data_IF_974324747325
#
_entry.id   IF_974324747325
#
_cell.length_a   1.000
_cell.length_b   1.000
_cell.length_c   1.000
_cell.angle_alpha   90.00
_cell.angle_beta   90.00
_cell.angle_gamma   90.00
#
_symmetry.space_group_name_H-M   'P 1'
#
loop_
_entity.id
_entity.type
_entity.pdbx_description
1 polymer ?
#
# COMPACT_ATOMS: atom_id res chain seq x y z
N UNK A 1 6.85 12.77 -19.78
CA UNK A 1 8.19 12.37 -18.56
C UNK A 1 8.21 10.77 -19.22
N UNK A 2 9.39 10.23 -19.78
CA UNK A 2 9.21 9.15 -19.95
C UNK A 2 10.46 8.35 -18.72
N UNK A 3 9.90 7.87 -17.28
CA UNK A 3 10.80 6.91 -16.67
C UNK A 3 11.70 6.00 -16.91
N UNK A 4 12.59 5.79 -17.17
CA UNK A 4 13.24 4.70 -17.35
C UNK A 4 14.08 4.64 -16.35
N UNK A 5 13.22 3.58 -15.52
CA UNK A 5 13.80 2.64 -14.51
C UNK A 5 14.61 1.85 -14.95
N UNK A 6 16.17 2.37 -14.70
CA UNK A 6 16.96 1.77 -15.04
C UNK A 6 17.79 0.80 -13.96
N UNK A 7 18.16 -0.12 -13.66
CA UNK A 7 18.82 -0.82 -12.39
C UNK A 7 17.51 -0.93 -10.99
N UNK A 8 16.37 -1.72 -11.60
CA UNK A 8 15.39 -2.05 -10.68
C UNK A 8 15.60 -3.40 -10.25
N UNK A 9 15.00 -3.55 -8.93
CA UNK A 9 14.89 -4.79 -8.35
C UNK A 9 12.81 -5.13 -8.29
N UNK A 10 12.59 -6.08 -9.30
CA UNK A 10 11.33 -6.50 -9.01
C UNK A 10 10.96 -7.07 -7.30
N UNK A 11 10.35 -6.44 -6.47
CA UNK A 11 9.92 -7.32 -5.46
C UNK A 11 8.77 -8.07 -5.56
N UNK A 12 7.38 -7.84 -6.03
CA UNK A 12 6.39 -8.62 -6.05
C UNK A 12 5.38 -7.79 -7.02
N UNK A 13 4.37 -8.82 -7.59
CA UNK A 13 3.38 -8.48 -8.51
C UNK A 13 2.42 -9.25 -8.12
N UNK A 14 0.98 -8.02 -8.14
CA UNK A 14 -0.11 -8.80 -7.96
C UNK A 14 -1.05 -7.90 -8.93
N UNK A 15 -1.67 -9.14 -9.61
CA UNK A 15 -2.70 -8.90 -10.35
C UNK A 15 -3.87 -9.26 -10.01
N UNK A 16 -5.05 -8.52 -10.32
CA UNK A 16 -6.35 -8.50 -10.22
C UNK A 16 -7.60 -8.79 -11.22
N UNK A 17 -8.27 -8.28 -11.03
CA UNK A 17 -9.30 -8.46 -12.74
C UNK A 17 -9.15 -7.57 -13.31
N UNK A 18 -8.85 -5.94 -12.99
CA UNK A 18 -8.72 -4.72 -13.31
C UNK A 18 -7.10 -4.20 -13.32
N UNK A 19 -6.64 -4.70 -12.59
CA UNK A 19 -5.69 -3.74 -11.89
C UNK A 19 -4.12 -5.03 -12.21
N UNK A 20 -2.88 -4.08 -12.43
CA UNK A 20 -1.59 -4.96 -12.13
C UNK A 20 -1.21 -3.92 -11.81
N UNK A 21 -0.02 -4.19 -10.26
CA UNK A 21 0.47 -4.03 -9.26
C UNK A 21 1.57 -3.93 -9.25
N UNK A 22 2.91 -3.02 -9.56
CA UNK A 22 4.27 -3.90 -9.12
C UNK A 22 4.92 -2.84 -7.87
N UNK A 23 5.41 -3.70 -7.28
CA UNK A 23 6.57 -3.00 -6.27
C UNK A 23 7.91 -3.63 -6.35
N UNK A 24 8.02 -2.19 -6.85
CA UNK A 24 10.05 -1.94 -7.36
C UNK A 24 10.64 -1.60 -6.70
N UNK A 25 11.92 -1.80 -6.41
CA UNK A 25 12.99 -1.34 -5.34
C UNK A 25 14.20 -0.94 -6.04
N UNK A 26 14.37 0.46 -6.33
CA UNK A 26 15.58 1.42 -7.07
C UNK A 26 16.32 1.79 -5.94
N UNK A 27 17.61 1.46 -5.94
CA UNK A 27 18.03 2.17 -4.89
C UNK A 27 17.86 1.61 -3.34
N UNK A 28 17.40 3.26 -2.42
CA UNK A 28 16.71 2.83 -1.48
C UNK A 28 15.40 3.28 -1.67
N UNK A 29 14.78 3.31 -2.66
CA UNK A 29 13.12 4.11 -2.53
C UNK A 29 12.23 2.78 -2.91
N UNK A 30 11.24 2.37 -2.10
CA UNK A 30 10.50 1.51 -2.60
C UNK A 30 9.19 2.76 -3.44
N UNK A 31 8.95 1.55 -4.69
CA UNK A 31 8.25 2.00 -5.79
C UNK A 31 7.02 1.39 -6.19
N UNK A 32 5.90 1.56 -5.55
CA UNK A 32 4.50 1.11 -5.97
C UNK A 32 3.90 1.71 -7.27
N UNK A 33 3.91 0.76 -8.69
CA UNK A 33 3.43 1.19 -9.35
C UNK A 33 1.67 0.39 -10.04
N UNK A 34 0.69 1.34 -10.17
CA UNK A 34 -0.34 0.79 -10.52
C UNK A 34 -1.06 0.81 -11.87
N UNK A 35 -1.55 0.04 -12.48
CA UNK A 35 -1.83 0.24 -13.69
C UNK A 35 -3.13 -0.58 -13.95
N UNK A 36 -4.38 0.12 -14.91
CA UNK A 36 -5.69 -0.63 -14.84
C UNK A 36 -6.15 -1.01 -16.51
N UNK A 37 -6.40 -1.54 -16.41
CA UNK A 37 -6.86 -1.74 -17.62
C UNK A 37 -7.99 -1.29 -18.25
N UNK A 38 -7.71 -1.26 -19.62
CA UNK A 38 -8.74 -0.11 -20.68
C UNK A 38 -7.95 -0.49 -21.83
N UNK A 39 -9.45 -1.48 -22.37
CA UNK A 39 -9.51 -2.53 -23.30
C UNK A 39 -8.53 -3.68 -23.28
N UNK A 40 -7.67 -3.57 -24.67
CA UNK A 40 -6.60 -4.71 -24.40
C UNK A 40 -4.77 -4.40 -23.94
N UNK A 41 -5.22 -3.81 -22.87
CA UNK A 41 -4.03 -2.61 -22.89
C UNK A 41 -4.08 -2.66 -21.23
N UNK A 42 -2.91 -2.19 -20.27
CA UNK A 42 -2.88 -1.67 -19.32
C UNK A 42 -2.30 -0.15 -19.70
N UNK A 43 -2.98 0.95 -18.53
CA UNK A 43 -2.12 2.01 -18.50
C UNK A 43 -2.07 2.30 -17.23
N UNK A 44 -1.20 3.42 -17.16
CA UNK A 44 -0.79 4.01 -15.34
C UNK A 44 -1.54 4.41 -14.85
N UNK A 45 -2.09 4.26 -13.54
CA UNK A 45 -3.30 4.91 -12.92
C UNK A 45 -2.55 5.80 -12.15
N UNK A 46 -1.24 5.32 -11.56
CA UNK A 46 -0.56 6.49 -10.47
C UNK A 46 0.59 5.33 -9.16
N UNK A 47 0.91 5.97 -8.36
CA UNK A 47 2.07 4.99 -7.87
C UNK A 47 2.08 5.85 -6.79
N UNK A 48 2.91 5.24 -5.65
CA UNK A 48 3.87 6.10 -4.91
C UNK A 48 5.02 5.04 -4.92
N UNK A 49 5.72 6.66 -4.07
CA UNK A 49 7.42 6.32 -4.04
C UNK A 49 7.71 6.48 -2.52
N UNK A 50 8.74 5.81 -1.89
CA UNK A 50 9.09 5.91 -0.72
C UNK A 50 10.12 5.70 -0.08
N UNK A 51 11.10 6.13 0.99
CA UNK A 51 12.95 5.34 1.35
C UNK A 51 11.92 4.78 2.63
N UNK A 52 10.83 4.51 2.89
CA UNK A 52 10.18 3.71 3.54
C UNK A 52 9.96 2.56 3.31
N UNK A 53 10.05 1.33 4.13
CA UNK A 53 9.36 0.02 3.95
C UNK A 53 8.36 -0.66 3.53
N UNK A 54 7.41 0.88 3.89
CA UNK A 54 5.99 0.20 3.45
C UNK A 54 5.45 1.40 3.18
N UNK A 55 4.31 1.70 2.66
CA UNK A 55 3.08 2.52 2.04
C UNK A 55 2.06 2.51 1.55
N UNK A 56 1.13 3.38 1.24
CA UNK A 56 0.01 3.39 0.53
C UNK A 56 -0.51 4.48 -0.97
N UNK A 57 -1.32 3.74 -1.52
CA UNK A 57 -1.64 4.72 -2.60
C UNK A 57 -3.26 4.89 -2.36
N UNK A 58 -3.96 6.01 -2.18
CA UNK A 58 -5.07 6.01 -2.31
C UNK A 58 -5.30 6.70 -4.09
N UNK A 59 -6.66 5.98 -4.46
CA UNK A 59 -7.19 6.76 -5.66
C UNK A 59 -8.60 6.83 -4.91
N UNK A 60 -9.37 7.49 -5.42
CA UNK A 60 -11.01 8.25 -5.40
C UNK A 60 -11.13 8.20 -7.08
N UNK A 61 -12.67 7.43 -6.89
CA UNK A 61 -13.40 7.71 -8.09
C UNK A 61 -15.08 8.28 -7.99
N UNK A 62 -15.65 8.47 -8.82
CA UNK A 62 -17.28 8.14 -8.24
C UNK A 62 -17.56 7.66 -7.55
N UNK A 63 -17.13 5.89 -7.77
CA UNK A 63 -18.49 4.59 -7.40
C UNK A 63 -17.50 4.09 -6.57
N UNK A 64 -16.40 4.85 -5.91
CA UNK A 64 -15.45 3.79 -5.28
C UNK A 64 -14.20 4.27 -4.43
N UNK A 65 -13.66 4.18 -3.63
CA UNK A 65 -12.18 4.35 -3.43
C UNK A 65 -11.53 3.70 -3.15
N UNK A 66 -10.12 3.25 -3.61
CA UNK A 66 -9.33 2.15 -3.63
C UNK A 66 -8.04 2.55 -2.97
N UNK A 67 -7.84 1.66 -1.88
CA UNK A 67 -6.64 2.02 -1.13
C UNK A 67 -5.45 0.51 -1.17
N UNK A 68 -4.75 0.52 -1.93
CA UNK A 68 -3.27 -0.06 -1.94
C UNK A 68 -2.95 0.10 -0.63
N UNK A 69 -2.17 -1.08 -0.39
CA UNK A 69 -1.07 -1.04 1.27
C UNK A 69 -0.28 -2.10 0.28
N UNK A 70 1.46 -1.41 0.41
CA UNK A 70 2.32 -2.35 0.62
C UNK A 70 3.24 -2.53 1.80
N UNK A 71 3.75 -3.55 1.32
CA UNK A 71 4.72 -3.97 2.62
C UNK A 71 5.56 -4.79 2.33
N UNK A 72 7.13 -4.49 3.10
CA UNK A 72 8.34 -5.37 3.10
C UNK A 72 8.35 -5.84 4.40
N UNK A 73 7.79 -7.20 4.39
CA UNK A 73 7.95 -7.43 5.82
C UNK A 73 9.24 -8.05 6.47
N UNK A 74 10.30 -8.46 5.22
CA UNK A 74 11.62 -8.93 6.14
C UNK A 74 12.22 -7.93 6.70
N UNK A 75 11.74 -6.51 6.43
CA UNK A 75 12.38 -5.29 7.96
C UNK A 75 11.18 -5.28 8.56
N UNK A 76 9.80 -4.98 8.47
CA UNK A 76 8.73 -4.61 9.16
C UNK A 76 8.38 -5.61 10.22
N UNK A 77 8.52 -6.77 10.21
CA UNK A 77 8.41 -7.62 10.52
C UNK A 77 7.15 -7.48 11.55
N UNK A 78 5.31 -7.07 11.37
CA UNK A 78 4.96 -6.96 11.92
C UNK A 78 4.00 -8.57 11.93
N UNK A 79 2.59 -8.30 13.06
CA UNK A 79 2.01 -9.78 12.77
C UNK A 79 0.61 -8.91 12.47
N UNK A 80 0.91 -7.63 12.50
CA UNK A 80 -0.87 -7.02 12.33
C UNK A 80 -0.38 -5.61 11.47
N UNK A 81 -0.82 -5.06 10.66
CA UNK A 81 -1.07 -3.59 10.37
C UNK A 81 -2.61 -2.70 10.52
N UNK A 82 -2.45 -1.50 10.93
CA UNK A 82 -3.98 -1.05 10.91
C UNK A 82 -3.96 0.46 10.14
N UNK A 83 -5.16 1.05 9.78
CA UNK A 83 -4.99 2.19 9.09
C UNK A 83 -6.54 2.68 9.20
N UNK A 84 -6.47 3.86 9.33
CA UNK A 84 -8.06 4.55 9.33
C UNK A 84 -8.67 5.19 7.77
N UNK A 85 -9.75 5.25 7.50
CA UNK A 85 -10.18 5.83 6.75
C UNK A 85 -11.06 6.99 7.02
N UNK A 86 -10.90 7.88 6.66
CA UNK A 86 -11.73 9.06 7.00
C UNK A 86 -12.58 9.89 6.02
N UNK A 87 -13.05 10.76 6.14
CA UNK A 87 -13.55 11.22 4.68
C UNK A 87 -13.17 13.10 4.72
N UNK A 88 -13.16 13.61 3.69
CA UNK A 88 -12.40 15.29 3.20
C UNK A 88 -12.46 16.24 4.76
N UNK A 89 -13.88 16.07 5.76
CA UNK A 89 -14.37 16.68 6.36
C UNK A 89 -14.53 16.50 7.42
N UNK A 90 -14.43 15.29 8.48
CA UNK A 90 -14.55 14.63 9.60
C UNK A 90 -14.16 13.76 9.90
N UNK A 91 -13.25 13.57 11.34
CA UNK A 91 -12.74 12.49 12.40
C UNK A 91 -13.63 12.11 12.62
N UNK A 92 -15.21 12.16 12.57
CA UNK A 92 -16.37 11.55 13.25
C UNK A 92 -16.75 10.27 12.72
N UNK A 93 -16.21 10.33 11.29
CA UNK A 93 -16.62 9.09 10.24
C UNK A 93 -15.76 8.26 9.96
N UNK A 94 -14.60 7.61 11.01
CA UNK A 94 -13.79 7.27 10.63
C UNK A 94 -13.67 5.51 10.87
N UNK A 95 -13.43 4.96 9.54
CA UNK A 95 -13.21 3.31 9.61
C UNK A 95 -11.73 2.75 9.48
N UNK A 96 -11.43 2.13 10.98
CA UNK A 96 -10.55 1.48 11.06
C UNK A 96 -10.30 0.14 10.23
N UNK A 97 -9.14 0.07 9.21
CA UNK A 97 -9.18 -1.41 8.98
C UNK A 97 -7.84 -1.90 9.34
N UNK A 98 -7.94 -3.63 9.72
CA UNK A 98 -7.00 -4.04 10.32
C UNK A 98 -6.80 -5.51 9.90
N UNK A 99 -5.21 -5.85 9.32
CA UNK A 99 -4.96 -7.11 8.53
C UNK A 99 -4.24 -7.70 9.78
N UNK A 100 -4.31 -8.75 10.29
CA UNK A 100 -3.44 -9.81 10.65
C UNK A 100 -2.73 -11.28 9.95
N UNK A 101 -2.19 -11.74 10.98
CA UNK A 101 -0.72 -12.47 10.26
C UNK A 101 -0.45 -12.34 9.76
N UNK A 102 0.59 -11.28 9.65
CA UNK A 102 1.18 -10.86 8.13
C UNK A 102 2.41 -11.51 8.53
N UNK A 103 3.22 -12.28 9.59
CA UNK A 103 4.37 -12.40 9.62
C UNK A 103 4.27 -14.46 8.77
N UNK A 104 3.59 -14.80 8.71
CA UNK A 104 3.02 -16.19 8.40
C UNK A 104 2.76 -15.51 6.33
N UNK A 105 2.41 -14.81 6.00
CA UNK A 105 2.76 -14.19 5.07
C UNK A 105 4.09 -14.32 3.61
N UNK A 106 3.74 -13.91 2.30
CA UNK A 106 5.13 -13.58 1.52
C UNK A 106 6.26 -12.53 2.25
N UNK A 107 7.42 -12.40 1.81
CA UNK A 107 8.42 -11.35 2.24
C UNK A 107 7.68 -10.00 1.73
N UNK A 108 7.42 -9.98 0.41
CA UNK A 108 6.91 -8.35 0.07
C UNK A 108 5.04 -8.65 0.03
N UNK A 109 4.29 -7.68 0.64
CA UNK A 109 3.28 -7.85 0.09
C UNK A 109 2.21 -6.49 -0.56
N UNK A 110 1.65 -6.66 -1.16
CA UNK A 110 0.97 -5.82 -1.90
C UNK A 110 -0.78 -5.61 -1.31
N UNK A 111 -1.56 -5.12 -0.90
CA UNK A 111 -3.24 -5.33 -0.94
C UNK A 111 -3.98 -4.25 -1.00
N UNK A 112 -5.16 -4.92 -2.08
CA UNK A 112 -5.97 -3.95 -2.26
C UNK A 112 -7.19 -3.89 -1.11
N UNK A 113 -7.87 -2.60 -1.07
CA UNK A 113 -9.08 -2.53 -0.46
C UNK A 113 -10.29 -1.55 -1.68
N UNK A 114 -11.31 -2.09 -1.85
CA UNK A 114 -12.46 -1.16 -2.40
C UNK A 114 -13.49 -0.96 -1.29
N UNK A 115 -13.59 0.38 -0.85
CA UNK A 115 -14.79 0.99 -0.18
C UNK A 115 -15.81 1.68 -0.80
N UNK A 116 -16.69 1.71 -0.73
CA UNK A 116 -17.85 2.51 -1.14
C UNK A 116 -17.32 3.91 -0.77
N UNK A 117 -17.97 5.13 -1.61
CA UNK A 117 -18.06 6.57 -1.24
C UNK A 117 -18.37 6.73 0.59
N UNK A 118 -17.91 7.71 1.36
CA UNK A 118 -17.52 9.22 1.11
C UNK A 118 -15.63 8.86 0.88
N UNK A 119 -15.45 7.95 1.99
CA UNK A 119 -13.94 7.61 2.26
C UNK A 119 -13.03 8.61 1.66
N UNK A 120 -12.03 9.22 1.49
CA UNK A 120 -11.32 10.22 0.56
C UNK A 120 -9.51 10.09 1.25
N UNK A 121 -9.37 10.07 2.30
CA UNK A 121 -8.31 10.05 3.24
C UNK A 121 -7.77 8.73 3.98
N UNK A 122 -6.49 8.32 4.67
CA UNK A 122 -5.91 7.56 5.37
C UNK A 122 -4.98 8.08 6.07
N UNK A 123 -5.09 7.51 7.30
CA UNK A 123 -4.31 8.12 8.17
C UNK A 123 -3.03 7.10 8.29
N UNK A 124 -1.89 7.79 9.20
CA UNK A 124 -0.62 6.73 8.92
C UNK A 124 -0.77 5.11 8.99
N UNK A 125 -0.25 4.63 8.73
CA UNK A 125 -0.03 3.04 8.95
C UNK A 125 0.34 2.51 9.99
N UNK A 126 0.02 1.42 11.32
CA UNK A 126 0.09 1.36 11.91
C UNK A 126 0.50 0.04 12.76
N UNK A 127 1.91 -0.80 12.80
CA UNK A 127 2.27 -1.90 12.91
C UNK A 127 2.36 -2.57 14.33
N UNK A 128 1.99 -3.50 14.05
CA UNK A 128 1.63 -4.40 15.54
C UNK A 128 2.72 -5.54 15.79
N UNK A 129 3.51 -5.92 16.63
CA UNK A 129 4.20 -7.26 17.16
C UNK A 129 3.06 -8.61 16.89
N UNK A 130 3.68 -9.35 17.38
CA UNK A 130 3.07 -10.88 17.77
C UNK A 130 2.09 -11.00 19.39
N UNK A 131 2.42 -9.86 20.21
CA UNK A 131 2.30 -9.41 21.25
C UNK A 131 1.44 -8.93 21.63
N UNK A 132 0.79 -7.72 20.10
CA UNK A 132 0.30 -6.99 19.78
C UNK A 132 0.40 -5.50 20.62
N UNK A 133 1.52 -5.44 20.62
CA UNK A 133 2.49 -4.26 20.75
C UNK A 133 2.69 -3.56 19.63
N UNK A 134 2.26 -2.34 19.68
CA UNK A 134 2.44 -1.21 18.84
C UNK A 134 4.12 -0.70 17.98
N UNK A 135 4.44 -1.32 17.05
CA UNK A 135 5.54 -0.77 16.86
C UNK A 135 6.24 0.29 16.78
N UNK A 136 7.56 0.84 17.34
CA UNK A 136 7.73 2.22 16.93
C UNK A 136 8.33 2.12 15.50
N UNK A 137 7.67 3.23 14.25
CA UNK A 137 7.64 3.04 13.32
C UNK A 137 9.23 3.61 12.49
N UNK A 138 9.82 4.48 13.62
CA UNK A 138 11.23 4.80 13.68
C UNK A 138 12.38 3.91 13.46
N UNK A 139 12.40 2.68 13.72
CA UNK A 139 13.05 1.69 14.47
C UNK A 139 13.05 0.98 12.37
N UNK A 140 12.51 1.67 11.96
CA UNK A 140 12.80 0.86 10.12
C UNK A 140 13.69 1.82 9.45
N UNK A 141 14.18 3.35 10.25
CA UNK A 141 14.94 3.40 9.36
C UNK A 141 16.63 3.67 9.20
N UNK A 142 16.13 2.55 10.17
CA UNK A 142 18.28 2.20 10.39
C UNK A 142 18.74 1.06 9.21
#
# INVERSE_FOLDING_TARGET
>A
MHNHFKNYEQLNVVEDKQLMMYLVKQEQEYNLLIFKEKGSAFLYEGGSISDIPYGHMIVGTSDNTRVTVYLDNSIVKAERYEFDLSTYNDNEDMLTISLGGLSNKDTYLIKNYNFLPPYTSISQLRFYDKNGKRIDETAFLD
#
